data_IF_771176855193
#
_entry.id   IF_771176855193
#
_cell.length_a   1.000
_cell.length_b   1.000
_cell.length_c   1.000
_cell.angle_alpha   90.00
_cell.angle_beta   90.00
_cell.angle_gamma   90.00
#
_symmetry.space_group_name_H-M   'P 1'
#
loop_
_entity.id
_entity.type
_entity.pdbx_description
1 polymer ?
#
# COMPACT_ATOMS: atom_id res chain seq x y z
N UNK A 1 22.65 0.51 7.68
CA UNK A 1 20.88 -0.21 7.38
C UNK A 1 20.42 0.93 6.40
N UNK A 2 19.93 0.68 5.14
CA UNK A 2 19.13 1.44 4.32
C UNK A 2 17.95 0.95 4.46
N UNK A 3 17.05 1.60 5.33
CA UNK A 3 15.85 1.81 6.19
C UNK A 3 14.72 2.60 4.75
N UNK A 4 14.53 1.81 4.08
CA UNK A 4 13.36 2.29 2.84
C UNK A 4 11.94 2.21 3.56
N UNK A 5 11.57 3.36 3.28
CA UNK A 5 9.87 4.05 3.93
C UNK A 5 8.64 3.57 2.91
N UNK A 6 7.28 3.16 3.73
CA UNK A 6 6.29 3.20 2.82
C UNK A 6 5.38 4.41 2.70
N UNK A 7 5.25 4.92 1.84
CA UNK A 7 3.81 5.77 2.12
C UNK A 7 2.24 5.15 1.46
N UNK A 8 1.70 5.16 3.04
CA UNK A 8 0.12 4.98 2.15
C UNK A 8 -0.37 5.83 2.48
N UNK A 9 -1.93 6.06 1.37
CA UNK A 9 -3.20 6.89 1.15
C UNK A 9 -4.44 5.63 1.80
N UNK A 10 -5.06 5.98 2.59
CA UNK A 10 -6.11 5.19 3.25
C UNK A 10 -7.30 6.32 3.27
N UNK A 11 -8.74 6.47 1.98
CA UNK A 11 -9.26 6.65 2.16
C UNK A 11 -10.79 5.68 2.48
N UNK A 12 -11.57 6.03 3.60
CA UNK A 12 -12.81 5.21 3.84
C UNK A 12 -14.04 6.12 4.07
N UNK A 13 -14.57 5.82 2.92
CA UNK A 13 -15.95 6.41 2.87
C UNK A 13 -17.31 5.52 3.53
N UNK A 14 -18.22 5.94 3.71
CA UNK A 14 -19.23 5.51 3.91
C UNK A 14 -20.17 3.77 3.20
N UNK A 15 -19.61 3.99 2.21
CA UNK A 15 -19.64 2.44 1.88
C UNK A 15 -18.55 2.21 1.12
N UNK A 16 -17.52 2.34 0.89
CA UNK A 16 -16.07 1.85 0.39
C UNK A 16 -14.88 2.23 1.37
N UNK A 17 -13.71 1.80 0.90
CA UNK A 17 -12.55 1.74 1.14
C UNK A 17 -11.69 1.80 0.42
N UNK A 18 -10.71 2.41 -0.14
CA UNK A 18 -8.98 2.40 -0.37
C UNK A 18 -8.00 2.53 0.17
N UNK A 19 -7.02 1.95 -0.63
CA UNK A 19 -5.71 1.98 0.22
C UNK A 19 -4.89 1.86 -1.13
N UNK A 20 -3.89 2.88 -1.23
CA UNK A 20 -2.93 2.97 -1.50
C UNK A 20 -1.36 3.01 -1.13
N UNK A 21 -0.33 2.38 -2.21
CA UNK A 21 0.99 1.96 -1.10
C UNK A 21 2.07 2.51 -2.12
N UNK A 22 2.65 3.68 -1.77
CA UNK A 22 3.99 3.88 -2.51
C UNK A 22 5.24 3.36 -2.17
N UNK A 23 6.44 3.00 -2.57
CA UNK A 23 7.70 3.58 -2.27
C UNK A 23 8.36 4.32 -2.28
N UNK A 24 9.36 4.47 -1.49
CA UNK A 24 10.26 6.00 -2.20
C UNK A 24 10.29 6.67 -3.16
N UNK A 25 10.37 5.70 -3.99
CA UNK A 25 9.96 6.06 -5.65
C UNK A 25 8.92 6.81 -6.32
N UNK A 26 7.97 6.86 -5.22
CA UNK A 26 6.64 7.31 -5.93
C UNK A 26 5.91 6.03 -6.39
N UNK A 27 6.68 4.85 -6.58
CA UNK A 27 5.98 3.50 -7.22
C UNK A 27 5.13 3.18 -6.73
N UNK A 28 3.64 2.81 -7.25
CA UNK A 28 2.45 2.04 -6.76
C UNK A 28 3.01 0.75 -6.24
N UNK A 29 3.46 0.10 -5.31
CA UNK A 29 3.71 -0.89 -5.17
C UNK A 29 2.69 -1.71 -4.53
N UNK A 30 1.38 -1.08 -3.95
CA UNK A 30 -0.05 -1.76 -3.68
C UNK A 30 -0.93 -0.79 -3.83
N UNK A 31 -2.47 -1.25 -4.28
CA UNK A 31 -3.66 -0.77 -4.24
C UNK A 31 -4.67 -1.68 -4.44
N UNK A 32 -6.14 -1.27 -3.50
CA UNK A 32 -7.35 -1.72 -3.15
C UNK A 32 -8.37 -1.21 -3.27
N UNK A 33 -9.36 -1.28 -3.81
CA UNK A 33 -10.68 -0.58 -3.59
C UNK A 33 -11.69 -1.58 -3.29
N UNK A 34 -12.26 -1.75 -2.02
CA UNK A 34 -13.42 -2.32 -1.87
C UNK A 34 -14.74 -1.47 -1.16
N UNK A 35 -15.67 -2.58 -1.36
CA UNK A 35 -17.13 -2.29 -0.70
C UNK A 35 -16.70 -2.71 1.06
N UNK A 36 -17.38 -1.96 2.02
CA UNK A 36 -16.36 -2.82 3.49
C UNK A 36 -18.05 -2.94 4.20
N UNK A 37 -19.01 -2.79 3.33
CA UNK A 37 -20.36 -3.24 3.99
C UNK A 37 -20.87 -3.72 5.43
N UNK A 38 -20.47 -2.17 5.81
CA UNK A 38 -20.43 -2.38 7.44
C UNK A 38 -19.52 -2.83 8.03
N UNK A 39 -19.00 -3.36 7.56
CA UNK A 39 -17.34 -3.81 8.04
C UNK A 39 -16.08 -3.03 7.58
N UNK A 40 -15.91 -1.79 8.17
CA UNK A 40 -14.86 -0.87 8.10
C UNK A 40 -13.63 -1.46 8.25
N UNK A 41 -13.45 -2.17 9.84
CA UNK A 41 -12.25 -2.94 10.69
C UNK A 41 -11.79 -3.50 10.25
N UNK A 42 -12.20 -4.83 9.48
CA UNK A 42 -12.43 -5.70 9.05
C UNK A 42 -11.50 -6.01 7.34
N UNK A 43 -12.28 -4.81 6.98
CA UNK A 43 -11.39 -4.71 5.55
C UNK A 43 -10.25 -3.72 5.48
N UNK A 44 -10.19 -3.03 6.17
CA UNK A 44 -9.37 -2.35 6.98
C UNK A 44 -7.78 -3.55 7.16
N UNK A 45 -8.03 -4.03 8.39
CA UNK A 45 -7.24 -5.16 8.48
C UNK A 45 -6.58 -6.01 7.34
N UNK A 46 -7.39 -6.59 6.65
CA UNK A 46 -7.50 -7.20 5.20
C UNK A 46 -6.69 -6.46 4.16
N UNK A 47 -6.74 -5.20 3.84
CA UNK A 47 -6.25 -4.40 2.90
C UNK A 47 -4.15 -4.63 3.49
N UNK A 48 -4.25 -4.39 4.95
CA UNK A 48 -2.52 -4.45 4.68
C UNK A 48 -2.31 -5.56 5.45
N UNK A 49 -3.13 -6.62 5.82
CA UNK A 49 -2.68 -8.23 5.76
C UNK A 49 -2.29 -8.80 3.83
N UNK A 50 -2.83 -8.32 3.27
CA UNK A 50 -2.55 -7.97 1.50
C UNK A 50 -1.66 -7.45 1.40
N UNK A 51 -1.46 -6.63 1.70
CA UNK A 51 -0.03 -5.38 1.63
C UNK A 51 1.13 -5.93 1.96
N UNK A 52 0.93 -6.68 2.99
CA UNK A 52 1.91 -7.23 4.05
C UNK A 52 2.87 -8.56 3.21
N UNK A 53 2.04 -8.87 2.17
CA UNK A 53 2.33 -10.37 1.53
C UNK A 53 2.61 -10.16 0.33
N UNK A 54 1.97 -8.79 -0.40
CA UNK A 54 2.49 -8.61 -1.42
C UNK A 54 3.83 -7.75 -1.69
N UNK A 55 4.04 -6.69 -1.31
CA UNK A 55 5.20 -5.78 -0.69
C UNK A 55 6.28 -6.53 -0.40
N UNK A 56 6.34 -7.54 0.25
CA UNK A 56 7.68 -8.73 0.87
C UNK A 56 8.61 -9.07 -0.42
N UNK A 57 7.97 -9.19 -1.35
CA UNK A 57 8.24 -9.73 -2.55
C UNK A 57 8.47 -8.76 -3.71
N UNK A 58 8.15 -7.74 -3.45
CA UNK A 58 8.57 -6.06 -4.71
C UNK A 58 9.82 -5.31 -4.16
N UNK A 59 10.73 -5.43 -5.10
CA UNK A 59 11.63 -5.06 -5.08
C UNK A 59 11.98 -3.33 -5.02
N UNK A 60 12.91 -3.05 -3.91
CA UNK A 60 12.94 -1.85 -3.21
C UNK A 60 13.49 -0.56 -4.42
N UNK A 61 12.94 0.53 -4.48
CA UNK A 61 13.27 1.18 -4.79
C UNK A 61 14.78 1.75 -5.00
N UNK A 62 15.46 1.58 -5.72
CA UNK A 62 17.12 1.65 -5.48
C UNK A 62 17.37 3.10 -6.41
N UNK A 63 17.62 4.51 -5.93
CA UNK A 63 17.53 5.56 -6.19
C UNK A 63 18.99 5.48 -7.11
N UNK A 64 19.74 4.56 -7.14
CA UNK A 64 21.14 4.85 -7.86
C UNK A 64 20.67 4.32 -9.59
N UNK A 65 19.70 3.42 -9.69
CA UNK A 65 19.22 3.41 -10.89
C UNK A 65 18.39 4.91 -11.65
N UNK A 66 18.03 5.04 -10.96
CA UNK A 66 16.81 6.17 -11.51
C UNK A 66 17.45 7.72 -12.25
N UNK A 67 19.38 7.27 -12.02
CA UNK A 67 19.91 9.02 -12.61
C UNK A 67 20.41 8.26 -13.59
N UNK A 68 20.22 7.34 -14.43
CA UNK A 68 20.66 6.64 -15.67
C UNK A 68 19.36 6.24 -16.62
#
# INVERSE_FOLDING_TARGET
MITGSYRIGLDVGSTTAKIVITDDCDTVVFSKYERHHANILETTVNFFNEAGRRITSAPRCNYYYRLY
#
